data_IF_333725784678
#
_entry.id   IF_333725784678
#
_cell.length_a   1.000
_cell.length_b   1.000
_cell.length_c   1.000
_cell.angle_alpha   90.00
_cell.angle_beta   90.00
_cell.angle_gamma   90.00
#
_symmetry.space_group_name_H-M   'P 1'
#
loop_
_entity.id
_entity.type
_entity.pdbx_description
1 polymer ?
#
# COMPACT_ATOMS: atom_id res chain seq x y z
N UNK A 1 -2.15 14.58 9.07
CA UNK A 1 -1.45 13.25 8.58
C UNK A 1 -2.48 12.26 7.81
N UNK A 2 -1.78 11.62 6.64
CA UNK A 2 -2.58 10.24 6.31
C UNK A 2 -2.18 9.35 7.83
N UNK A 3 -3.14 8.88 7.97
CA UNK A 3 -3.22 7.43 8.73
C UNK A 3 -2.72 6.45 7.82
N UNK A 4 -1.54 5.63 8.43
CA UNK A 4 -1.09 4.22 7.83
C UNK A 4 -1.48 2.95 8.69
N UNK A 5 -2.08 2.20 8.12
CA UNK A 5 -2.62 0.67 8.69
C UNK A 5 -1.30 -0.32 8.31
N UNK A 6 -0.73 -1.34 9.38
CA UNK A 6 -0.06 -2.17 8.38
C UNK A 6 -1.17 -3.47 8.05
N UNK A 7 -1.16 -3.80 6.94
CA UNK A 7 -2.25 -4.80 6.55
C UNK A 7 -1.67 -5.94 6.99
N UNK A 8 -0.75 -6.50 7.58
CA UNK A 8 -0.24 -7.82 8.34
C UNK A 8 -1.42 -7.90 9.35
N UNK A 9 -1.14 -6.81 10.40
CA UNK A 9 -2.01 -6.56 11.54
C UNK A 9 -3.10 -5.89 12.09
N UNK A 10 -3.51 -4.90 10.71
CA UNK A 10 -4.45 -3.82 11.20
C UNK A 10 -4.02 -2.46 11.78
N UNK A 11 -3.05 -2.78 12.59
CA UNK A 11 -2.34 -2.13 13.37
C UNK A 11 -1.86 -0.36 13.02
N UNK A 12 -1.71 0.41 13.71
CA UNK A 12 -1.62 1.90 13.58
C UNK A 12 0.20 2.30 13.61
N UNK A 13 0.71 2.83 12.40
CA UNK A 13 2.00 2.73 11.79
C UNK A 13 2.69 4.12 12.43
N UNK A 14 3.27 4.73 13.11
CA UNK A 14 3.63 6.08 13.82
C UNK A 14 4.95 6.24 13.16
N UNK A 15 5.96 5.08 13.07
CA UNK A 15 6.99 5.44 11.93
C UNK A 15 7.37 5.07 10.90
N UNK A 16 6.99 5.53 9.77
CA UNK A 16 6.65 5.48 8.37
C UNK A 16 8.44 4.49 7.87
N UNK A 17 9.62 4.90 8.27
CA UNK A 17 11.26 4.45 8.25
C UNK A 17 11.08 2.93 8.04
N UNK A 18 10.43 2.10 8.78
CA UNK A 18 10.33 0.07 8.51
C UNK A 18 8.93 -0.24 7.76
N UNK A 19 8.82 1.15 7.06
CA UNK A 19 7.38 0.59 6.42
C UNK A 19 7.95 -0.61 5.02
N UNK A 20 7.70 -1.92 4.78
CA UNK A 20 7.84 -2.41 3.50
C UNK A 20 6.34 -2.15 2.59
N UNK A 21 6.81 -1.25 2.09
CA UNK A 21 6.32 -1.07 0.23
C UNK A 21 5.42 -1.98 -0.56
N UNK A 22 4.97 -2.65 -0.25
CA UNK A 22 4.72 -3.87 -1.68
C UNK A 22 3.91 -4.16 -2.51
N UNK A 23 3.78 -4.87 -3.57
CA UNK A 23 2.64 -4.85 -4.07
C UNK A 23 1.64 -6.21 -3.95
N UNK A 24 0.34 -5.64 -3.80
CA UNK A 24 -1.04 -6.69 -3.28
C UNK A 24 -0.49 -7.64 -4.44
N UNK A 25 -0.84 -9.28 -3.83
CA UNK A 25 -1.02 -10.79 -4.67
C UNK A 25 -2.15 -10.45 -5.04
N UNK A 26 -2.74 -11.23 -6.33
CA UNK A 26 -3.52 -11.03 -6.52
C UNK A 26 -5.27 -11.60 -5.70
N UNK A 27 -4.91 -12.38 -4.84
CA UNK A 27 -5.46 -12.68 -3.52
C UNK A 27 -5.11 -12.80 -2.03
N UNK A 28 -4.92 -11.48 -1.60
CA UNK A 28 -4.37 -10.83 -0.28
C UNK A 28 -5.38 -10.58 0.28
N UNK A 29 -5.41 -11.25 1.47
CA UNK A 29 -6.74 -10.41 2.64
C UNK A 29 -6.00 -9.69 3.24
N UNK A 30 -6.00 -8.67 3.06
CA UNK A 30 -5.51 -7.36 4.45
C UNK A 30 -6.56 -7.77 5.85
N UNK A 31 -5.44 -7.82 7.14
CA UNK A 31 -5.87 -6.95 8.15
C UNK A 31 -6.93 -6.04 8.08
N UNK A 32 -7.81 -6.03 8.64
CA UNK A 32 -9.10 -4.90 9.20
C UNK A 32 -7.99 -3.97 10.07
N UNK A 33 -8.23 -2.11 9.63
CA UNK A 33 -7.73 -1.49 10.41
C UNK A 33 -8.23 -1.41 12.11
N UNK A 34 -7.63 -1.22 12.87
CA UNK A 34 -7.60 -1.33 14.04
C UNK A 34 -6.82 -0.17 14.87
N UNK A 35 -7.70 0.48 16.33
CA UNK A 35 -6.81 1.68 16.77
C UNK A 35 -5.31 1.60 17.61
N UNK A 36 -5.28 0.06 17.63
CA UNK A 36 -3.75 -0.12 18.64
C UNK A 36 -2.70 -0.10 17.53
N UNK A 37 -2.00 -0.18 17.93
CA UNK A 37 -0.30 -0.02 17.74
C UNK A 37 0.50 -1.19 16.68
N UNK A 38 0.73 -0.91 15.57
CA UNK A 38 1.72 -1.75 14.74
C UNK A 38 3.09 -2.95 15.66
N UNK A 39 2.89 -3.77 15.79
CA UNK A 39 3.74 -4.88 16.78
C UNK A 39 4.38 -5.86 16.01
N UNK A 40 4.06 -5.84 14.09
CA UNK A 40 5.26 -6.27 13.73
C UNK A 40 6.41 -6.16 13.27
N UNK A 41 7.33 -6.65 13.34
CA UNK A 41 8.59 -6.67 13.32
C UNK A 41 8.92 -5.98 12.17
N UNK A 42 8.12 -6.46 10.93
CA UNK A 42 8.09 -5.43 9.80
C UNK A 42 6.73 -5.18 9.27
N UNK A 43 6.70 -3.58 9.33
CA UNK A 43 5.71 -3.22 9.30
C UNK A 43 5.31 -3.23 7.38
N UNK A 44 4.16 -3.76 7.06
CA UNK A 44 3.94 -4.20 5.36
C UNK A 44 2.72 -3.09 5.07
N UNK A 45 2.93 -2.42 4.06
CA UNK A 45 1.70 -1.69 3.28
C UNK A 45 1.68 -1.92 1.63
N UNK A 46 0.35 -2.22 1.13
CA UNK A 46 0.24 -2.35 -0.12
C UNK A 46 0.28 -0.88 -0.87
N UNK A 47 0.82 -1.18 -2.02
CA UNK A 47 0.88 0.39 -2.53
C UNK A 47 1.72 1.11 -2.59
N UNK A 48 1.72 1.87 -3.33
CA UNK A 48 3.22 2.85 -3.76
C UNK A 48 3.30 3.78 -2.56
N UNK A 49 4.65 3.75 -2.45
CA UNK A 49 5.24 5.04 -1.14
C UNK A 49 4.67 6.38 -1.61
N UNK A 50 4.57 6.98 -0.46
CA UNK A 50 4.43 8.54 -0.28
C UNK A 50 5.13 8.89 -1.18
N UNK A 51 5.08 9.98 -2.14
CA UNK A 51 6.01 10.63 -2.99
C UNK A 51 6.45 9.74 -4.70
N UNK A 52 5.30 8.73 -4.52
CA UNK A 52 5.70 7.94 -6.11
C UNK A 52 5.49 8.65 -7.10
N UNK A 53 4.33 9.22 -7.16
CA UNK A 53 2.71 10.06 -7.87
C UNK A 53 4.37 11.47 -8.45
N UNK A 54 5.17 11.48 -7.63
CA UNK A 54 5.82 12.50 -7.95
C UNK A 54 7.32 12.63 -8.30
N UNK A 55 7.64 11.13 -8.64
CA UNK A 55 8.79 10.86 -9.78
C UNK A 55 8.67 10.82 -11.22
N UNK A 56 9.58 11.65 -11.83
CA UNK A 56 9.10 11.72 -13.30
C UNK A 56 9.95 10.42 -13.53
N UNK A 57 8.67 9.70 -14.15
CA UNK A 57 9.00 8.56 -14.86
C UNK A 57 8.32 7.10 -14.83
N UNK A 58 7.67 7.71 -13.52
CA UNK A 58 6.34 6.44 -13.39
C UNK A 58 4.90 6.76 -14.42
N UNK A 59 4.94 5.72 -15.46
CA UNK A 59 3.44 6.22 -15.73
C UNK A 59 2.29 6.11 -15.25
N UNK A 60 1.24 7.29 -14.64
CA UNK A 60 0.37 7.15 -13.98
C UNK A 60 -0.51 6.17 -14.32
N UNK A 61 -0.56 4.94 -13.89
CA UNK A 61 -1.41 3.66 -14.22
C UNK A 61 -2.13 3.40 -15.21
N UNK A 62 -1.57 1.96 -15.56
CA UNK A 62 -2.04 1.10 -16.61
C UNK A 62 -3.65 1.54 -16.07
N UNK A 63 -4.70 2.06 -17.19
CA UNK A 63 -5.90 2.15 -17.21
C UNK A 63 -6.19 0.87 -17.75
N UNK A 64 -6.81 0.33 -16.39
CA UNK A 64 -7.16 -1.26 -16.86
C UNK A 64 -8.47 -1.46 -17.84
N UNK A 65 -9.27 -0.19 -17.74
CA UNK A 65 -10.20 0.17 -18.78
C UNK A 65 -9.87 0.13 -20.22
N UNK A 66 -8.56 0.85 -20.52
CA UNK A 66 -8.01 0.77 -21.69
C UNK A 66 -7.82 -0.33 -22.89
N UNK A 67 -7.73 -1.40 -21.75
CA UNK A 67 -7.86 -3.05 -22.32
C UNK A 67 -8.73 -3.73 -23.17
N UNK A 68 -10.14 -2.97 -22.52
CA UNK A 68 -11.40 -3.46 -22.97
C UNK A 68 -11.75 -3.08 -24.55
N UNK A 69 -11.36 -2.28 -25.18
CA UNK A 69 -11.83 -1.78 -26.24
C UNK A 69 -10.97 -1.68 -27.41
N UNK A 70 -10.35 -2.73 -27.54
CA UNK A 70 -10.13 -3.56 -28.76
C UNK A 70 -10.48 -4.98 -29.06
N UNK A 71 -11.69 -5.03 -29.08
CA UNK A 71 -12.65 -6.32 -29.27
C UNK A 71 -13.38 -5.73 -30.56
#
# INVERSE_FOLDING_TARGET
MSEIHCHECGGFIIEPAGISYRLPPAAVVTAAPRSGLCTCHQSVVYGPPPGYLSLPGVPPSIDLRAIAARN
#
